data_IF_105221752601
#
_entry.id   IF_105221752601
#
_cell.length_a   1.000
_cell.length_b   1.000
_cell.length_c   1.000
_cell.angle_alpha   90.00
_cell.angle_beta   90.00
_cell.angle_gamma   90.00
#
_symmetry.space_group_name_H-M   'P 1'
#
loop_
_entity.id
_entity.type
_entity.pdbx_description
1 polymer ?
#
# COMPACT_ATOMS: atom_id res chain seq x y z
N UNK A 1 11.80 10.69 -2.79
CA UNK A 1 11.22 10.28 -1.51
C UNK A 1 10.10 9.02 -2.27
N UNK A 2 9.83 8.53 -1.55
CA UNK A 2 8.60 7.37 -1.63
C UNK A 2 7.75 7.27 -0.85
N UNK A 3 6.38 6.74 -0.77
CA UNK A 3 5.56 6.37 0.35
C UNK A 3 4.63 4.94 0.44
N UNK A 4 4.72 4.07 1.12
CA UNK A 4 3.82 3.30 0.86
C UNK A 4 2.73 3.06 1.64
N UNK A 5 1.62 2.74 1.35
CA UNK A 5 0.44 2.17 1.67
C UNK A 5 -0.19 1.15 1.46
N UNK A 6 -0.85 0.50 2.46
CA UNK A 6 -1.56 -0.18 2.42
C UNK A 6 -2.94 -0.12 3.10
N UNK A 7 -4.44 -0.39 2.03
CA UNK A 7 -5.38 -0.04 2.23
C UNK A 7 -6.12 -1.66 2.82
N UNK A 8 -6.97 -1.47 3.48
CA UNK A 8 -7.89 -2.81 3.75
C UNK A 8 -9.06 -2.10 4.09
N UNK A 9 -10.19 -2.74 3.46
CA UNK A 9 -11.36 -3.24 3.54
C UNK A 9 -12.04 -4.66 4.29
N UNK A 10 -13.17 -4.42 5.27
CA UNK A 10 -13.91 -5.34 5.38
C UNK A 10 -12.37 -6.53 6.28
N UNK A 11 -11.25 -6.08 7.05
CA UNK A 11 -10.26 -6.57 7.83
C UNK A 11 -9.11 -6.70 6.42
N UNK A 12 -8.75 -8.04 6.28
CA UNK A 12 -7.65 -8.75 4.96
C UNK A 12 -8.65 -8.85 3.94
N UNK A 13 -10.14 -9.09 4.26
CA UNK A 13 -10.82 -10.06 2.89
C UNK A 13 -10.47 -8.83 1.70
N UNK A 14 -10.20 -7.86 1.56
CA UNK A 14 -9.66 -6.87 0.67
C UNK A 14 -8.75 -6.13 1.03
N UNK A 15 -7.70 -5.99 0.54
CA UNK A 15 -6.45 -5.22 0.54
C UNK A 15 -5.31 -4.72 -0.25
N UNK A 16 -4.98 -3.53 -0.45
CA UNK A 16 -4.20 -2.72 -1.75
C UNK A 16 -3.50 -2.16 -1.15
N UNK A 17 -2.48 -2.07 -1.94
CA UNK A 17 -1.04 -2.14 -1.91
C UNK A 17 -0.64 -0.96 -2.97
N UNK A 18 -0.44 0.54 -2.24
CA UNK A 18 0.06 1.57 -3.06
C UNK A 18 1.19 1.91 -2.87
N UNK A 19 2.37 1.85 -4.04
CA UNK A 19 3.59 2.81 -3.17
C UNK A 19 3.63 3.84 -3.79
N UNK A 20 3.79 5.46 -4.01
CA UNK A 20 3.74 6.55 -4.06
C UNK A 20 5.96 7.09 -4.33
N UNK A 21 5.74 7.92 -5.49
CA UNK A 21 7.39 8.82 -5.54
C UNK A 21 7.16 9.80 -5.73
N UNK A 22 7.80 10.30 -5.11
CA UNK A 22 7.61 11.98 -5.02
C UNK A 22 8.80 12.46 -5.47
N UNK A 23 9.08 13.47 -6.14
CA UNK A 23 9.45 14.66 -6.99
C UNK A 23 9.23 15.99 -6.55
N UNK A 24 10.46 16.56 -6.05
CA UNK A 24 10.12 17.99 -5.86
C UNK A 24 8.85 18.28 -4.75
N UNK A 25 8.02 17.23 -4.27
CA UNK A 25 7.19 17.09 -3.42
C UNK A 25 5.77 17.10 -4.21
N UNK A 26 5.74 16.90 -5.52
CA UNK A 26 4.64 15.70 -6.49
C UNK A 26 5.11 14.62 -6.74
N UNK A 27 3.90 14.40 -6.72
CA UNK A 27 3.76 12.48 -6.95
C UNK A 27 3.95 12.55 -8.98
N UNK A 28 5.08 11.43 -8.49
CA UNK A 28 5.24 11.81 -10.41
C UNK A 28 5.23 10.02 -10.97
N UNK A 29 4.92 9.38 -9.92
CA UNK A 29 5.30 7.72 -9.99
C UNK A 29 4.37 6.78 -9.28
N UNK A 30 3.67 6.03 -9.66
CA UNK A 30 3.03 5.16 -8.29
C UNK A 30 2.89 3.60 -8.97
N UNK A 31 2.87 2.62 -8.01
CA UNK A 31 2.23 1.42 -7.92
C UNK A 31 1.20 0.83 -7.08
N UNK A 32 0.28 0.69 -7.82
CA UNK A 32 -1.25 0.15 -7.31
C UNK A 32 -1.35 -1.38 -7.39
N UNK A 33 -1.26 -2.35 -6.28
CA UNK A 33 -1.36 -4.10 -6.72
C UNK A 33 -2.76 -4.00 -7.40
N UNK A 34 -3.63 -2.73 -7.21
CA UNK A 34 -5.11 -3.59 -8.25
C UNK A 34 -4.61 -3.37 -9.43
N UNK A 35 -3.71 -2.61 -9.98
CA UNK A 35 -3.25 -2.24 -11.58
C UNK A 35 -2.23 -3.22 -12.05
N UNK A 36 -0.89 -3.92 -10.77
CA UNK A 36 -0.11 -4.47 -10.91
C UNK A 36 0.98 -4.11 -12.17
N UNK A 37 1.22 -3.05 -12.02
CA UNK A 37 2.14 -2.41 -12.56
C UNK A 37 2.40 -0.93 -11.99
N UNK A 38 3.72 0.00 -12.44
CA UNK A 38 3.79 1.15 -12.09
C UNK A 38 3.61 1.68 -13.49
N UNK A 39 3.26 2.78 -12.86
CA UNK A 39 1.93 4.10 -13.63
C UNK A 39 2.62 5.19 -13.36
N UNK A 40 3.11 6.18 -14.52
CA UNK A 40 3.62 7.42 -14.33
C UNK A 40 2.23 8.49 -14.10
N UNK A 41 2.60 9.12 -12.82
CA UNK A 41 1.24 10.09 -12.43
C UNK A 41 1.51 11.67 -13.36
N UNK A 42 2.69 11.95 -13.80
CA UNK A 42 3.16 12.87 -14.48
C UNK A 42 4.39 12.37 -15.30
N UNK A 43 4.64 13.34 -16.79
CA UNK A 43 5.53 13.21 -17.51
C UNK A 43 6.74 12.94 -17.10
N UNK A 44 7.15 13.42 -15.74
CA UNK A 44 8.69 12.95 -15.37
C UNK A 44 8.57 11.65 -14.49
N UNK A 45 7.43 10.75 -14.77
CA UNK A 45 8.17 9.26 -14.12
C UNK A 45 7.88 8.58 -15.25
N UNK A 46 7.56 8.80 -16.29
CA UNK A 46 7.47 7.51 -17.66
C UNK A 46 9.02 6.62 -17.55
N UNK A 47 10.25 7.73 -17.51
CA UNK A 47 10.49 6.79 -17.71
C UNK A 47 11.65 5.70 -16.76
N UNK A 48 10.68 5.74 -15.86
CA UNK A 48 11.14 5.57 -14.12
C UNK A 48 10.33 4.33 -14.50
N UNK A 49 8.84 4.30 -14.77
CA UNK A 49 7.61 3.52 -14.70
C UNK A 49 8.20 2.23 -16.21
N UNK A 50 8.83 2.93 -17.11
CA UNK A 50 9.36 1.97 -18.16
C UNK A 50 10.25 0.87 -17.50
N UNK A 51 11.42 1.75 -16.48
CA UNK A 51 12.58 0.82 -16.06
C UNK A 51 12.05 0.07 -14.97
N UNK A 52 11.25 0.27 -14.47
CA UNK A 52 10.86 -1.01 -13.18
C UNK A 52 9.48 -1.61 -13.69
N UNK A 53 8.77 -1.35 -14.61
CA UNK A 53 8.16 -2.80 -15.16
C UNK A 53 8.74 -3.62 -15.72
N UNK A 54 10.25 -3.16 -16.27
CA UNK A 54 11.14 -4.15 -16.99
C UNK A 54 11.85 -5.27 -15.88
N UNK A 55 11.75 -4.98 -14.76
CA UNK A 55 12.24 -5.41 -13.97
C UNK A 55 11.59 -6.86 -13.72
N UNK A 56 11.73 -7.81 -14.27
CA UNK A 56 10.66 -8.92 -13.59
C UNK A 56 11.28 -9.45 -12.24
N UNK A 57 11.99 -9.70 -11.78
CA UNK A 57 11.99 -9.71 -10.25
C UNK A 57 11.61 -9.28 -9.59
N UNK A 58 12.07 -7.65 -9.40
CA UNK A 58 11.55 -6.74 -8.89
C UNK A 58 9.84 -6.49 -9.03
N UNK A 59 9.28 -6.13 -9.85
CA UNK A 59 7.87 -6.61 -10.37
C UNK A 59 7.28 -7.56 -9.57
N UNK A 60 7.87 -8.72 -9.74
CA UNK A 60 7.39 -9.61 -9.11
C UNK A 60 7.12 -9.51 -7.44
N UNK A 61 7.90 -9.21 -6.94
CA UNK A 61 8.30 -9.01 -5.35
C UNK A 61 7.39 -7.74 -5.53
N UNK A 62 6.99 -6.58 -5.96
CA UNK A 62 6.21 -5.75 -6.00
C UNK A 62 5.14 -5.99 -5.82
N UNK A 63 4.53 -7.13 -6.49
CA UNK A 63 3.41 -7.28 -7.06
C UNK A 63 2.82 -8.41 -5.65
N UNK A 64 3.37 -8.62 -4.57
CA UNK A 64 3.23 -9.89 -3.54
C UNK A 64 3.33 -9.26 -2.59
N UNK A 65 3.36 -7.54 -2.20
CA UNK A 65 4.01 -7.02 -1.35
C UNK A 65 2.73 -6.75 -0.57
N UNK A 66 1.51 -7.06 -0.84
CA UNK A 66 0.05 -7.18 -0.86
C UNK A 66 0.05 -7.94 0.52
N UNK A 67 0.64 -9.14 0.55
CA UNK A 67 1.05 -10.20 1.11
C UNK A 67 1.80 -9.78 2.29
N UNK A 68 3.49 -9.50 2.04
CA UNK A 68 4.20 -10.17 2.44
C UNK A 68 4.18 -8.85 3.59
N UNK A 69 4.07 -7.38 3.05
CA UNK A 69 4.41 -6.34 3.56
C UNK A 69 3.06 -5.82 4.15
N UNK A 70 1.67 -5.88 3.30
CA UNK A 70 0.09 -5.16 4.14
C UNK A 70 -0.19 -6.54 5.00
N UNK A 71 -0.54 -7.68 4.82
CA UNK A 71 -0.95 -8.68 5.34
C UNK A 71 -0.51 -8.50 6.73
N UNK A 72 1.42 -8.98 6.62
CA UNK A 72 2.08 -9.13 7.52
C UNK A 72 1.92 -7.94 8.49
N UNK A 73 2.15 -6.92 8.16
CA UNK A 73 1.41 -5.36 8.95
C UNK A 73 0.78 -5.69 9.68
N UNK A 74 -0.49 -5.99 9.10
CA UNK A 74 -2.11 -6.06 9.20
C UNK A 74 -1.63 -6.68 10.78
N UNK A 75 -1.50 -8.43 10.97
CA UNK A 75 -1.63 -9.08 11.81
C UNK A 75 -0.99 -7.95 13.22
N UNK A 76 0.02 -7.56 13.07
CA UNK A 76 0.64 -7.11 14.17
C UNK A 76 -0.04 -5.80 14.54
N UNK A 77 -0.46 -5.10 13.34
CA UNK A 77 -1.37 -3.79 13.63
C UNK A 77 -2.73 -3.88 14.40
N UNK A 78 -3.53 -5.24 13.51
CA UNK A 78 -4.75 -5.46 14.57
C UNK A 78 -4.50 -5.56 15.41
N UNK A 79 -3.84 -6.42 16.39
CA UNK A 79 -3.24 -6.71 17.60
C UNK A 79 -3.28 -5.92 18.22
N UNK A 80 -2.64 -4.78 17.53
CA UNK A 80 -2.29 -4.12 19.01
C UNK A 80 -3.61 -2.66 18.66
N UNK A 81 -4.38 -2.89 18.11
CA UNK A 81 -5.45 -2.02 17.80
C UNK A 81 -7.03 -2.42 18.81
N UNK A 82 -7.02 -3.86 18.12
CA UNK A 82 -8.00 -4.44 19.13
C UNK A 82 -7.52 -4.43 20.32
N UNK A 83 -6.37 -3.97 21.47
CA UNK A 83 -6.26 -4.26 22.45
C UNK A 83 -6.92 -2.71 22.97
N UNK A 84 -6.39 -1.57 22.05
CA UNK A 84 -7.33 -0.40 22.20
C UNK A 84 -8.26 -0.42 21.86
N UNK A 85 -8.83 -1.12 21.35
CA UNK A 85 -10.67 -0.70 20.78
C UNK A 85 -11.20 -1.56 22.36
N UNK A 86 -10.88 -2.59 22.49
CA UNK A 86 -11.42 -3.04 23.96
C UNK A 86 -11.78 -1.47 25.05
N UNK A 87 -10.65 -0.97 25.02
CA UNK A 87 -10.72 0.22 26.21
C UNK A 87 -12.06 0.65 25.13
N UNK A 88 -12.49 1.22 24.29
CA UNK A 88 -12.95 2.10 23.44
C UNK A 88 -14.39 2.17 23.24
N UNK A 89 -14.30 0.45 23.17
CA UNK A 89 -15.37 0.03 23.06
C UNK A 89 -15.66 -0.24 21.87
N UNK A 90 -15.56 0.32 20.76
CA UNK A 90 -15.51 0.06 19.09
C UNK A 90 -15.58 -0.11 18.02
N UNK A 91 -15.83 -0.21 17.73
CA UNK A 91 -15.10 -0.14 16.43
C UNK A 91 -15.96 0.72 16.10
N UNK A 92 -15.48 2.11 15.97
CA UNK A 92 -15.75 2.70 15.04
C UNK A 92 -15.50 2.32 13.76
N UNK A 93 -13.86 1.56 13.46
CA UNK A 93 -13.75 1.52 12.23
C UNK A 93 -14.15 0.27 11.37
N UNK A 94 -15.47 -0.33 12.30
CA UNK A 94 -15.67 -1.84 11.74
C UNK A 94 -15.92 -1.88 10.30
N UNK A 95 -16.53 -0.56 9.61
CA UNK A 95 -16.94 -0.85 8.23
C UNK A 95 -16.09 -0.28 7.45
N UNK A 96 -15.40 -0.07 7.89
CA UNK A 96 -14.01 0.78 7.03
C UNK A 96 -13.05 0.32 6.46
N UNK A 97 -12.20 1.21 5.90
CA UNK A 97 -10.92 0.77 5.35
C UNK A 97 -9.58 0.89 6.40
N UNK A 98 -9.25 0.87 6.47
CA UNK A 98 -7.52 1.23 7.50
C UNK A 98 -6.78 1.02 6.35
N UNK A 99 -5.65 2.72 6.79
CA UNK A 99 -4.05 2.91 5.67
C UNK A 99 -3.21 2.93 7.16
N UNK A 100 -2.44 1.99 6.36
CA UNK A 100 -0.78 2.60 6.78
C UNK A 100 -0.06 2.41 6.24
N UNK A 101 0.64 3.39 6.47
CA UNK A 101 1.72 4.28 5.86
C UNK A 101 2.94 4.46 6.48
N UNK A 102 4.37 4.00 5.81
CA UNK A 102 5.62 4.04 6.42
C UNK A 102 6.21 6.10 5.92
#
# INVERSE_FOLDING_TARGET
MWKAECHFTNGTERVRYLERHYHNGEENLRFDSEVGEYRAVTELGRPDAKYWNGLKDYMEETRTAVDWFCRHNYGVFDSFTVQRRGERGRGAGASGAARVRL
#
